data_IF_683811709657
#
_entry.id   IF_683811709657
#
_cell.length_a   1.000
_cell.length_b   1.000
_cell.length_c   1.000
_cell.angle_alpha   90.00
_cell.angle_beta   90.00
_cell.angle_gamma   90.00
#
_symmetry.space_group_name_H-M   'P 1'
#
loop_
_entity.id
_entity.type
_entity.pdbx_description
1 polymer ?
2 water ?
#
# COMPACT_ATOMS: atom_id res chain seq x y z
N UNK A 27 -28.05 -15.05 -9.03
CA UNK A 27 -28.02 -14.45 -7.70
C UNK A 27 -26.60 -14.17 -7.25
N UNK A 28 -25.64 -14.68 -8.02
CA UNK A 28 -24.22 -14.55 -7.65
C UNK A 28 -23.83 -13.10 -7.53
N UNK A 29 -23.18 -12.76 -6.42
CA UNK A 29 -22.79 -11.38 -6.15
C UNK A 29 -21.65 -10.98 -7.08
N UNK A 30 -21.96 -10.16 -8.08
CA UNK A 30 -20.93 -9.70 -9.01
C UNK A 30 -19.97 -8.72 -8.37
N UNK A 31 -20.33 -8.15 -7.22
CA UNK A 31 -19.43 -7.24 -6.50
C UNK A 31 -18.59 -7.94 -5.45
N UNK A 32 -18.82 -9.23 -5.23
CA UNK A 32 -18.05 -10.00 -4.26
C UNK A 32 -16.89 -10.70 -4.95
N UNK A 33 -15.70 -10.58 -4.38
CA UNK A 33 -14.49 -11.14 -4.98
C UNK A 33 -13.74 -11.97 -3.94
N UNK A 34 -12.99 -12.95 -4.44
CA UNK A 34 -12.12 -13.78 -3.62
C UNK A 34 -10.73 -13.78 -4.24
N UNK A 35 -9.75 -13.31 -3.49
CA UNK A 35 -8.39 -13.20 -3.97
C UNK A 35 -7.40 -13.28 -2.84
N UNK A 36 -6.25 -12.63 -3.02
CA UNK A 36 -5.18 -12.63 -2.04
C UNK A 36 -4.55 -11.25 -1.96
N UNK A 37 -3.67 -11.07 -0.98
CA UNK A 37 -2.98 -9.80 -0.78
C UNK A 37 -1.85 -9.68 -1.79
N UNK A 38 -1.72 -8.51 -2.40
CA UNK A 38 -0.76 -8.27 -3.46
C UNK A 38 0.66 -8.29 -2.89
N UNK A 39 1.65 -8.39 -3.79
CA UNK A 39 3.05 -8.37 -3.39
C UNK A 39 3.74 -7.14 -3.97
N UNK A 40 3.10 -5.98 -3.83
CA UNK A 40 3.65 -4.74 -4.37
C UNK A 40 3.25 -3.59 -3.46
N UNK A 41 3.99 -2.49 -3.59
CA UNK A 41 3.73 -1.27 -2.83
C UNK A 41 3.41 -0.12 -3.78
N UNK A 42 2.45 0.73 -3.42
CA UNK A 42 2.02 1.78 -4.35
C UNK A 42 2.93 3.01 -4.29
N UNK A 43 3.23 3.55 -5.46
CA UNK A 43 3.90 4.84 -5.59
C UNK A 43 2.82 5.89 -5.84
N UNK A 44 2.35 6.52 -4.77
CA UNK A 44 1.19 7.39 -4.78
C UNK A 44 1.56 8.82 -5.15
N UNK A 45 0.66 9.53 -5.82
CA UNK A 45 0.93 10.94 -6.18
C UNK A 45 0.77 11.87 -5.00
N UNK A 46 -0.07 11.49 -4.05
CA UNK A 46 -0.29 12.24 -2.82
C UNK A 46 -0.05 11.33 -1.63
N UNK A 47 0.00 11.91 -0.44
CA UNK A 47 0.15 11.16 0.80
C UNK A 47 -1.21 10.65 1.27
N UNK A 48 -1.86 9.91 0.36
CA UNK A 48 -3.22 9.40 0.60
C UNK A 48 -3.35 8.07 -0.11
N UNK A 49 -3.69 7.02 0.65
CA UNK A 49 -3.85 5.70 0.07
C UNK A 49 -5.08 5.60 -0.83
N UNK A 50 -6.00 6.56 -0.74
CA UNK A 50 -7.18 6.59 -1.59
C UNK A 50 -6.92 7.21 -2.95
N UNK A 51 -5.67 7.55 -3.25
CA UNK A 51 -5.32 8.11 -4.54
C UNK A 51 -4.86 7.02 -5.50
N UNK A 52 -4.95 7.32 -6.79
CA UNK A 52 -4.56 6.35 -7.82
C UNK A 52 -3.04 6.26 -7.89
N UNK A 53 -2.44 5.11 -7.61
CA UNK A 53 -0.97 5.01 -7.62
C UNK A 53 -0.41 5.24 -9.01
N UNK A 54 0.71 5.96 -9.07
CA UNK A 54 1.41 6.15 -10.34
C UNK A 54 2.04 4.85 -10.81
N UNK A 55 2.65 4.10 -9.89
CA UNK A 55 3.25 2.82 -10.21
C UNK A 55 3.03 1.85 -9.06
N UNK A 56 3.19 0.56 -9.35
CA UNK A 56 3.11 -0.50 -8.35
C UNK A 56 4.45 -1.22 -8.33
N UNK A 57 5.16 -1.12 -7.21
CA UNK A 57 6.52 -1.62 -7.09
C UNK A 57 6.52 -3.01 -6.46
N UNK A 58 6.87 -4.02 -7.24
CA UNK A 58 6.92 -5.39 -6.76
C UNK A 58 7.92 -5.51 -5.61
N UNK A 59 7.74 -6.58 -4.82
CA UNK A 59 8.65 -6.84 -3.71
C UNK A 59 10.08 -6.98 -4.23
N UNK A 60 11.01 -6.35 -3.53
CA UNK A 60 12.41 -6.36 -3.92
C UNK A 60 12.81 -5.31 -4.93
N UNK A 61 11.93 -4.38 -5.25
CA UNK A 61 12.26 -3.32 -6.20
C UNK A 61 13.10 -2.25 -5.53
N UNK A 62 14.22 -1.90 -6.15
CA UNK A 62 15.13 -0.90 -5.61
C UNK A 62 14.95 0.42 -6.32
N UNK A 63 14.98 1.52 -5.54
CA UNK A 63 14.80 2.85 -6.08
C UNK A 63 15.28 3.87 -5.05
N UNK A 64 15.47 5.10 -5.51
CA UNK A 64 15.98 6.19 -4.68
C UNK A 64 14.83 7.10 -4.26
N UNK A 65 14.85 7.50 -2.99
CA UNK A 65 13.83 8.37 -2.42
C UNK A 65 14.50 9.37 -1.47
N UNK A 66 13.73 10.38 -1.09
CA UNK A 66 14.13 11.35 -0.08
C UNK A 66 13.29 11.13 1.18
N UNK A 67 13.80 11.66 2.30
CA UNK A 67 13.07 11.60 3.57
C UNK A 67 12.15 12.81 3.65
N UNK A 68 10.85 12.59 3.50
CA UNK A 68 9.87 13.67 3.53
C UNK A 68 9.43 13.97 4.97
N UNK A 69 8.78 13.01 5.62
CA UNK A 69 8.34 13.21 6.99
C UNK A 69 8.46 11.93 7.81
N UNK A 70 7.57 11.76 8.79
CA UNK A 70 7.66 10.62 9.70
C UNK A 70 7.27 9.32 9.02
N UNK A 71 6.28 9.36 8.13
CA UNK A 71 5.71 8.15 7.56
C UNK A 71 6.05 7.94 6.09
N UNK A 72 6.29 8.99 5.33
CA UNK A 72 6.35 8.91 3.87
C UNK A 72 7.72 9.26 3.33
N UNK A 73 8.14 8.55 2.29
CA UNK A 73 9.27 8.93 1.46
C UNK A 73 8.78 9.85 0.34
N UNK A 74 9.69 10.25 -0.53
CA UNK A 74 9.32 11.05 -1.68
C UNK A 74 10.39 10.90 -2.76
N UNK A 75 9.94 10.95 -4.02
CA UNK A 75 10.84 10.82 -5.16
C UNK A 75 10.29 11.64 -6.31
N UNK A 76 11.15 11.91 -7.28
CA UNK A 76 10.81 12.74 -8.43
C UNK A 76 10.89 11.90 -9.70
N UNK A 77 9.78 11.84 -10.43
CA UNK A 77 9.72 11.16 -11.72
C UNK A 77 9.08 12.11 -12.72
N UNK A 78 9.80 12.42 -13.80
CA UNK A 78 9.34 13.37 -14.82
C UNK A 78 9.01 14.73 -14.19
N UNK A 79 9.87 15.17 -13.27
CA UNK A 79 9.70 16.44 -12.55
C UNK A 79 8.37 16.47 -11.79
N UNK A 80 7.94 15.32 -11.29
CA UNK A 80 6.72 15.21 -10.51
C UNK A 80 7.03 14.44 -9.23
N UNK A 81 6.40 14.86 -8.13
CA UNK A 81 6.69 14.31 -6.81
C UNK A 81 5.69 13.20 -6.49
N UNK A 82 6.21 12.02 -6.18
CA UNK A 82 5.40 10.88 -5.77
C UNK A 82 5.88 10.39 -4.41
N UNK A 83 4.98 9.76 -3.66
CA UNK A 83 5.24 9.40 -2.28
C UNK A 83 5.21 7.88 -2.11
N UNK A 84 5.88 7.42 -1.05
CA UNK A 84 5.97 6.00 -0.75
C UNK A 84 6.02 5.81 0.75
N UNK A 85 5.19 4.90 1.26
CA UNK A 85 5.17 4.64 2.69
C UNK A 85 6.47 3.99 3.14
N UNK A 86 7.00 4.47 4.27
CA UNK A 86 8.33 4.03 4.70
C UNK A 86 8.31 2.57 5.17
N UNK A 87 7.24 2.15 5.82
CA UNK A 87 7.18 0.80 6.39
C UNK A 87 7.13 -0.29 5.33
N UNK A 88 7.02 0.07 4.05
CA UNK A 88 7.05 -0.90 2.96
C UNK A 88 8.46 -1.15 2.44
N UNK A 89 9.44 -0.34 2.85
CA UNK A 89 10.76 -0.34 2.24
C UNK A 89 11.82 -0.81 3.22
N UNK A 90 12.96 -1.23 2.65
CA UNK A 90 14.16 -1.58 3.40
C UNK A 90 15.29 -0.66 2.96
N UNK A 91 15.97 -0.05 3.93
CA UNK A 91 17.12 0.79 3.64
C UNK A 91 18.33 -0.10 3.39
N UNK A 92 18.93 0.03 2.21
CA UNK A 92 20.03 -0.84 1.80
C UNK A 92 21.30 -0.07 1.48
N UNK A 93 21.31 1.25 1.61
CA UNK A 93 22.52 2.03 1.33
C UNK A 93 22.42 3.38 2.02
N UNK A 94 23.58 3.97 2.26
CA UNK A 94 23.65 5.31 2.82
C UNK A 94 23.30 6.35 1.76
N UNK A 95 22.99 7.56 2.23
CA UNK A 95 22.57 8.62 1.32
C UNK A 95 23.70 8.99 0.37
N UNK A 96 23.32 9.52 -0.79
CA UNK A 96 24.26 9.98 -1.79
C UNK A 96 24.44 11.48 -1.70
N UNK A 97 25.24 12.03 -2.62
CA UNK A 97 25.54 13.47 -2.61
C UNK A 97 24.29 14.32 -2.73
N UNK A 98 23.22 13.79 -3.32
CA UNK A 98 21.97 14.54 -3.45
C UNK A 98 21.05 14.37 -2.25
N UNK A 99 21.35 13.44 -1.34
CA UNK A 99 20.49 13.16 -0.22
C UNK A 99 19.49 12.04 -0.44
N UNK A 100 19.62 11.30 -1.53
CA UNK A 100 18.68 10.23 -1.84
C UNK A 100 19.03 8.96 -1.08
N UNK A 101 18.00 8.30 -0.55
CA UNK A 101 18.15 7.04 0.17
C UNK A 101 17.81 5.90 -0.79
N UNK A 102 18.75 4.98 -0.97
CA UNK A 102 18.50 3.79 -1.77
C UNK A 102 17.70 2.80 -0.94
N UNK A 103 16.42 2.63 -1.27
CA UNK A 103 15.54 1.76 -0.53
C UNK A 103 15.14 0.57 -1.42
N UNK A 104 14.49 -0.40 -0.81
CA UNK A 104 14.03 -1.59 -1.51
C UNK A 104 12.73 -2.05 -0.89
N UNK A 105 11.74 -2.34 -1.74
CA UNK A 105 10.47 -2.88 -1.23
C UNK A 105 10.74 -4.18 -0.50
N UNK A 106 10.18 -4.31 0.70
CA UNK A 106 10.38 -5.51 1.49
C UNK A 106 9.91 -6.74 0.73
N UNK A 107 10.59 -7.86 0.97
CA UNK A 107 10.19 -9.11 0.33
C UNK A 107 8.81 -9.54 0.82
N UNK A 108 8.25 -10.52 0.10
CA UNK A 108 6.97 -11.09 0.50
C UNK A 108 7.00 -11.66 1.90
N UNK A 109 8.17 -12.06 2.39
CA UNK A 109 8.28 -12.54 3.77
C UNK A 109 8.03 -11.42 4.76
N UNK A 110 8.49 -10.20 4.45
CA UNK A 110 8.49 -9.10 5.40
C UNK A 110 7.49 -8.01 5.09
N UNK A 111 6.99 -7.92 3.86
CA UNK A 111 6.04 -6.87 3.50
C UNK A 111 4.72 -7.05 4.26
N UNK A 112 4.16 -5.94 4.71
CA UNK A 112 2.89 -5.93 5.43
C UNK A 112 1.96 -4.92 4.78
N UNK A 113 0.76 -5.36 4.42
CA UNK A 113 -0.21 -4.53 3.70
C UNK A 113 -1.34 -4.19 4.68
N UNK A 114 -1.74 -2.93 4.77
CA UNK A 114 -2.72 -2.52 5.78
C UNK A 114 -4.16 -2.70 5.34
N UNK A 115 -5.03 -2.85 6.34
CA UNK A 115 -6.48 -2.92 6.15
C UNK A 115 -7.10 -2.10 7.27
N UNK A 116 -7.68 -0.95 6.93
CA UNK A 116 -8.16 0.00 7.92
C UNK A 116 -9.58 -0.34 8.39
N UNK A 117 -9.94 0.22 9.53
CA UNK A 117 -11.30 0.14 10.06
C UNK A 117 -12.15 1.34 9.65
N UNK A 118 -11.63 2.21 8.79
CA UNK A 118 -12.33 3.40 8.34
C UNK A 118 -12.19 3.54 6.84
N UNK A 119 -13.18 4.18 6.22
CA UNK A 119 -13.17 4.38 4.77
C UNK A 119 -12.17 5.44 4.34
N UNK A 120 -11.67 6.24 5.27
CA UNK A 120 -10.68 7.27 4.96
C UNK A 120 -9.29 6.69 4.72
N UNK A 121 -9.06 5.43 5.09
CA UNK A 121 -7.78 4.75 4.87
C UNK A 121 -6.64 5.51 5.55
N UNK A 122 -6.86 5.91 6.80
CA UNK A 122 -5.89 6.70 7.54
C UNK A 122 -6.10 6.49 9.03
N UNK A 123 -5.06 6.01 9.72
CA UNK A 123 -5.05 5.85 11.18
C UNK A 123 -6.16 4.87 11.58
N UNK A 124 -6.68 5.03 12.80
CA UNK A 124 -7.67 4.10 13.31
C UNK A 124 -7.06 2.74 13.62
N UNK A 125 -7.88 1.71 13.49
CA UNK A 125 -7.41 0.33 13.64
C UNK A 125 -7.00 -0.23 12.29
N UNK A 126 -5.86 -0.91 12.27
CA UNK A 126 -5.29 -1.45 11.03
C UNK A 126 -4.91 -2.91 11.26
N UNK A 127 -5.37 -3.78 10.37
CA UNK A 127 -4.94 -5.17 10.33
C UNK A 127 -3.89 -5.30 9.22
N UNK A 128 -2.70 -5.75 9.59
CA UNK A 128 -1.59 -5.87 8.66
C UNK A 128 -1.50 -7.29 8.12
N UNK A 129 -1.48 -7.42 6.81
CA UNK A 129 -1.49 -8.71 6.14
C UNK A 129 -0.22 -8.89 5.30
N UNK A 130 0.33 -10.09 5.34
CA UNK A 130 1.42 -10.43 4.44
C UNK A 130 0.88 -10.76 3.06
N UNK A 131 1.71 -10.62 2.02
CA UNK A 131 1.25 -10.97 0.67
C UNK A 131 0.81 -12.43 0.58
N UNK A 132 -0.07 -12.70 -0.38
CA UNK A 132 -0.62 -14.01 -0.72
C UNK A 132 -1.61 -14.53 0.32
N UNK A 133 -1.99 -13.73 1.31
CA UNK A 133 -2.98 -14.15 2.28
C UNK A 133 -4.37 -13.99 1.67
N UNK A 134 -5.16 -15.06 1.73
CA UNK A 134 -6.46 -15.06 1.06
C UNK A 134 -7.47 -14.19 1.82
N UNK A 135 -8.18 -13.35 1.07
CA UNK A 135 -9.20 -12.48 1.64
C UNK A 135 -10.37 -12.38 0.67
N UNK A 136 -11.55 -12.14 1.22
CA UNK A 136 -12.77 -11.94 0.45
C UNK A 136 -13.32 -10.55 0.75
N UNK A 137 -13.54 -9.75 -0.29
CA UNK A 137 -13.95 -8.38 -0.14
C UNK A 137 -15.10 -8.07 -1.09
N UNK A 138 -15.59 -6.83 -1.01
CA UNK A 138 -16.66 -6.34 -1.86
C UNK A 138 -16.24 -5.02 -2.49
N UNK A 139 -16.53 -4.87 -3.78
CA UNK A 139 -16.22 -3.65 -4.53
C UNK A 139 -17.53 -3.09 -5.06
N UNK A 140 -18.08 -2.09 -4.36
CA UNK A 140 -19.33 -1.45 -4.75
C UNK A 140 -19.06 -0.03 -5.28
N UNK A 141 -17.95 0.14 -5.99
CA UNK A 141 -17.58 1.39 -6.64
C UNK A 141 -17.45 2.55 -5.66
N UNK A 142 -17.24 2.27 -4.37
CA UNK A 142 -17.13 3.33 -3.38
C UNK A 142 -15.76 3.98 -3.36
N UNK A 143 -14.81 3.49 -4.15
CA UNK A 143 -13.44 3.97 -4.11
C UNK A 143 -12.53 3.18 -3.20
N UNK A 144 -13.03 2.10 -2.60
CA UNK A 144 -12.24 1.27 -1.71
C UNK A 144 -12.87 -0.12 -1.68
N UNK A 145 -12.14 -1.06 -1.10
CA UNK A 145 -12.64 -2.41 -0.90
C UNK A 145 -13.20 -2.55 0.51
N UNK A 146 -14.21 -3.41 0.64
CA UNK A 146 -14.92 -3.60 1.90
C UNK A 146 -14.76 -5.05 2.33
N UNK A 147 -14.24 -5.26 3.54
CA UNK A 147 -14.01 -6.59 4.08
C UNK A 147 -14.80 -6.75 5.36
N UNK A 148 -15.64 -7.78 5.41
CA UNK A 148 -16.45 -8.04 6.60
C UNK A 148 -15.71 -9.01 7.53
N UNK A 149 -15.77 -8.72 8.82
CA UNK A 149 -15.17 -9.55 9.85
C UNK A 149 -16.23 -9.93 10.87
N UNK A 150 -16.39 -11.23 11.17
CA UNK A 150 -17.47 -11.64 12.09
C UNK A 150 -17.34 -11.05 13.48
N UNK A 151 -16.13 -10.75 13.94
CA UNK A 151 -15.91 -10.22 15.27
C UNK A 151 -15.52 -8.75 15.30
N UNK A 152 -15.11 -8.18 14.17
CA UNK A 152 -14.65 -6.81 14.12
C UNK A 152 -15.48 -5.91 13.23
N UNK A 153 -16.39 -6.45 12.43
CA UNK A 153 -17.24 -5.63 11.58
C UNK A 153 -16.66 -5.36 10.21
N UNK A 154 -16.89 -4.16 9.70
CA UNK A 154 -16.46 -3.78 8.36
C UNK A 154 -15.08 -3.14 8.41
N UNK A 155 -14.14 -3.71 7.66
CA UNK A 155 -12.82 -3.14 7.47
C UNK A 155 -12.61 -2.86 5.99
N UNK A 156 -11.72 -1.92 5.69
CA UNK A 156 -11.53 -1.43 4.34
C UNK A 156 -10.05 -1.36 3.98
N UNK A 157 -9.78 -1.43 2.68
CA UNK A 157 -8.43 -1.27 2.16
C UNK A 157 -8.53 -0.65 0.78
N UNK A 158 -7.39 -0.46 0.14
CA UNK A 158 -7.34 0.17 -1.18
C UNK A 158 -7.69 -0.83 -2.27
N UNK A 159 -8.21 -0.30 -3.39
CA UNK A 159 -8.65 -1.16 -4.48
C UNK A 159 -7.49 -1.95 -5.09
N UNK A 160 -6.28 -1.42 -4.99
CA UNK A 160 -5.12 -2.07 -5.59
C UNK A 160 -4.44 -3.06 -4.66
N UNK A 161 -4.82 -3.10 -3.37
CA UNK A 161 -4.13 -3.94 -2.40
C UNK A 161 -4.59 -5.39 -2.44
N UNK A 162 -5.78 -5.67 -2.99
CA UNK A 162 -6.30 -7.02 -3.08
C UNK A 162 -6.67 -7.33 -4.52
N UNK A 163 -6.15 -8.44 -5.05
CA UNK A 163 -6.42 -8.84 -6.42
C UNK A 163 -6.82 -10.31 -6.50
#
# INVERSE_FOLDING_TARGET
HHHHHHHFELCDAVSGEKIPAATQNTNTNSNRYEGKVIDSAPLLPKMDFKSSPFRMYKVGTEFLVYDHNQYWYKTYIDDKLYYMYKSFCDVVAKKDAKGRIKVRIKSAKDLRIPVWNNIKLNSGKIKWYAPNVKLAWYNYRRGYLELWYPNDGWYYTAEYFLK
#
